data_IF_264946083941
#
_entry.id   IF_264946083941
#
_cell.length_a   1.000
_cell.length_b   1.000
_cell.length_c   1.000
_cell.angle_alpha   90.00
_cell.angle_beta   90.00
_cell.angle_gamma   90.00
#
_symmetry.space_group_name_H-M   'P 1'
#
loop_
_entity.id
_entity.type
_entity.pdbx_description
1 polymer ?
#
# COMPACT_ATOMS: atom_id res chain seq x y z
N UNK A 1 29.00 -21.82 -0.75
CA UNK A 1 27.92 -21.34 -0.27
C UNK A 1 27.52 -20.01 -0.10
N UNK A 2 27.04 -19.31 -1.23
CA UNK A 2 26.75 -17.54 -0.75
C UNK A 2 25.98 -17.49 -0.78
N UNK A 3 25.77 -16.43 0.52
CA UNK A 3 24.36 -15.83 0.94
C UNK A 3 23.92 -14.48 0.47
N UNK A 4 22.65 -14.82 -0.27
CA UNK A 4 22.13 -13.52 -0.58
C UNK A 4 21.69 -12.75 0.31
N UNK A 5 22.07 -11.59 0.53
CA UNK A 5 21.16 -10.54 1.20
C UNK A 5 20.24 -10.28 0.13
N UNK A 6 18.93 -10.38 1.09
CA UNK A 6 17.77 -10.06 0.27
C UNK A 6 17.64 -8.37 1.15
N UNK A 7 17.51 -6.92 -0.10
CA UNK A 7 17.31 -5.91 0.45
C UNK A 7 16.22 -5.29 0.85
N UNK A 8 16.46 -4.31 1.88
CA UNK A 8 14.94 -4.08 2.89
C UNK A 8 14.55 -3.12 1.65
N UNK A 9 12.70 -3.48 1.34
CA UNK A 9 12.18 -2.44 0.68
C UNK A 9 11.50 -1.20 0.78
N UNK A 10 12.66 -0.85 1.86
CA UNK A 10 12.04 0.90 2.63
C UNK A 10 13.06 1.90 1.80
N UNK A 11 13.71 2.19 0.44
CA UNK A 11 14.31 3.21 0.28
C UNK A 11 13.75 3.38 -1.07
N UNK A 12 12.29 3.49 -1.84
CA UNK A 12 12.45 4.03 -2.73
C UNK A 12 11.25 4.52 -2.72
N UNK A 13 11.60 5.63 -2.63
CA UNK A 13 10.63 7.01 -3.07
C UNK A 13 11.24 8.15 -4.14
N UNK A 14 10.03 8.90 -4.71
CA UNK A 14 10.37 9.30 -6.20
C UNK A 14 10.97 10.97 -6.04
N UNK A 15 11.41 11.29 -7.58
CA UNK A 15 11.94 12.46 -7.61
C UNK A 15 10.77 13.36 -7.99
N UNK A 16 10.79 14.25 -7.65
CA UNK A 16 9.62 15.67 -7.96
C UNK A 16 10.08 16.68 -9.13
N UNK A 17 9.25 16.98 -9.83
CA UNK A 17 9.65 17.70 -11.56
C UNK A 17 10.24 18.73 -10.70
N UNK A 18 11.40 19.96 -10.69
CA UNK A 18 11.22 21.32 -10.69
C UNK A 18 11.19 22.16 -12.27
N UNK A 19 10.27 23.08 -12.40
CA UNK A 19 9.72 23.56 -13.57
C UNK A 19 10.89 24.78 -13.61
N UNK A 20 11.93 24.81 -14.45
CA UNK A 20 12.93 25.78 -15.69
C UNK A 20 12.13 26.27 -16.20
N UNK A 21 11.85 28.01 -16.18
CA UNK A 21 11.59 28.93 -17.54
C UNK A 21 12.38 28.98 -18.11
N UNK A 22 11.87 28.79 -19.63
CA UNK A 22 12.40 29.17 -20.89
C UNK A 22 12.53 30.91 -20.92
N UNK A 23 13.24 31.98 -20.86
CA UNK A 23 13.12 32.96 -21.66
C UNK A 23 13.57 33.06 -23.24
N UNK A 24 12.52 34.43 -23.57
CA UNK A 24 12.51 34.71 -25.24
C UNK A 24 13.72 35.43 -25.96
N UNK A 25 14.21 35.09 -26.84
CA UNK A 25 14.74 35.84 -27.62
C UNK A 25 14.70 35.72 -29.42
N UNK A 26 14.55 36.99 -29.96
CA UNK A 26 13.69 37.90 -31.36
C UNK A 26 14.88 36.96 -32.29
N UNK A 27 14.34 36.99 -33.40
CA UNK A 27 15.11 36.88 -35.07
C UNK A 27 16.35 37.58 -35.23
N UNK A 28 17.00 37.19 -36.11
CA UNK A 28 17.04 37.51 -37.63
C UNK A 28 17.55 36.33 -38.55
N UNK A 29 16.73 36.89 -40.22
CA UNK A 29 16.88 36.19 -40.88
C UNK A 29 17.67 36.54 -42.47
N UNK A 30 18.74 35.52 -42.70
CA UNK A 30 18.79 35.62 -44.10
C UNK A 30 19.18 34.44 -45.26
N UNK A 31 19.13 34.76 -46.41
CA UNK A 31 18.81 33.39 -47.15
C UNK A 31 20.45 32.87 -48.13
N UNK A 32 20.20 31.18 -48.81
CA UNK A 32 21.11 31.03 -49.53
C UNK A 32 22.70 31.09 -50.02
N UNK A 33 23.31 30.27 -50.08
CA UNK A 33 23.42 29.03 -50.45
C UNK A 33 24.83 28.36 -50.23
N UNK A 34 25.33 27.00 -50.69
CA UNK A 34 25.70 25.88 -51.03
C UNK A 34 27.19 26.30 -49.62
N UNK A 35 26.92 25.17 -48.48
CA UNK A 35 28.31 24.46 -48.63
C UNK A 35 28.08 23.41 -47.65
N UNK A 36 28.55 22.25 -47.67
CA UNK A 36 28.90 20.81 -46.80
C UNK A 36 29.13 21.42 -45.44
N UNK A 37 28.14 21.69 -44.38
CA UNK A 37 28.92 21.57 -42.82
C UNK A 37 28.83 20.03 -42.15
N UNK A 38 29.74 19.84 -42.18
CA UNK A 38 29.67 18.08 -41.30
C UNK A 38 28.82 18.78 -39.79
N UNK A 39 28.05 17.57 -39.72
CA UNK A 39 26.70 17.38 -38.69
C UNK A 39 27.70 17.98 -37.17
N UNK A 40 27.78 18.35 -36.90
CA UNK A 40 28.63 18.22 -35.77
C UNK A 40 27.35 17.80 -34.53
N UNK A 41 27.50 16.56 -33.65
CA UNK A 41 27.04 15.69 -33.29
C UNK A 41 26.45 16.37 -32.07
N UNK A 42 25.72 17.58 -31.75
CA UNK A 42 25.67 18.71 -30.36
C UNK A 42 24.11 17.98 -30.30
N UNK A 43 23.18 17.96 -30.95
CA UNK A 43 21.85 17.64 -30.52
C UNK A 43 21.86 16.38 -29.96
N UNK A 44 22.62 15.18 -30.41
CA UNK A 44 22.86 13.63 -29.91
C UNK A 44 23.94 13.62 -28.85
N UNK A 45 24.32 14.22 -28.48
CA UNK A 45 25.33 14.93 -27.11
C UNK A 45 24.42 15.12 -25.92
N UNK A 46 23.46 16.14 -26.22
CA UNK A 46 22.73 16.59 -25.23
C UNK A 46 21.66 15.92 -25.01
N UNK A 47 21.06 14.83 -25.58
CA UNK A 47 20.47 13.81 -25.63
C UNK A 47 20.93 12.68 -24.74
N UNK A 48 22.04 12.21 -24.97
CA UNK A 48 23.22 11.65 -24.30
C UNK A 48 23.37 12.48 -22.88
N UNK A 49 23.43 13.43 -22.74
CA UNK A 49 23.42 13.99 -21.30
C UNK A 49 21.96 13.76 -20.35
N UNK A 50 20.77 14.31 -21.38
CA UNK A 50 19.51 13.96 -20.94
C UNK A 50 19.58 12.35 -20.38
N UNK A 51 19.57 11.59 -21.17
CA UNK A 51 19.74 10.24 -20.80
C UNK A 51 20.59 9.62 -19.65
N UNK A 52 22.13 10.48 -20.01
CA UNK A 52 22.56 9.64 -19.19
C UNK A 52 22.14 10.41 -17.38
N UNK A 53 21.73 11.54 -17.41
CA UNK A 53 20.64 12.03 -15.92
C UNK A 53 19.78 11.49 -15.79
N UNK A 54 18.65 11.21 -16.41
CA UNK A 54 17.62 9.90 -16.58
C UNK A 54 18.06 8.42 -16.02
N UNK A 55 19.08 8.01 -16.75
CA UNK A 55 19.82 6.61 -15.87
C UNK A 55 20.82 6.94 -15.02
N UNK A 56 21.18 7.86 -14.37
CA UNK A 56 22.10 8.48 -13.53
C UNK A 56 20.72 8.33 -11.80
N UNK A 57 19.50 8.69 -11.93
CA UNK A 57 18.90 9.27 -11.00
C UNK A 57 18.40 7.29 -10.74
N UNK A 58 18.82 6.70 -11.41
CA UNK A 58 18.56 5.21 -10.99
C UNK A 58 19.54 4.53 -9.57
N UNK A 59 20.29 5.41 -9.75
CA UNK A 59 21.37 4.86 -8.33
C UNK A 59 22.24 5.85 -6.78
N UNK A 60 21.15 6.64 -7.11
CA UNK A 60 21.69 7.83 -6.02
C UNK A 60 20.46 7.38 -5.26
N UNK A 61 20.66 6.94 -4.01
CA UNK A 61 19.87 6.74 -2.85
C UNK A 61 20.67 7.91 -1.89
N UNK A 62 19.50 8.95 -2.12
CA UNK A 62 19.97 9.95 -1.33
C UNK A 62 20.13 9.45 0.38
N UNK A 63 21.46 9.21 0.48
CA UNK A 63 20.99 8.72 2.16
C UNK A 63 20.57 9.61 2.80
N UNK A 64 19.55 9.71 3.59
CA UNK A 64 18.92 10.91 4.44
C UNK A 64 20.39 11.45 5.46
N UNK A 65 20.39 12.89 5.71
CA UNK A 65 21.46 13.48 6.35
C UNK A 65 20.96 13.23 8.07
N UNK A 66 21.56 11.80 8.45
CA UNK A 66 21.43 11.62 9.29
C UNK A 66 22.16 12.34 10.63
N UNK A 67 21.05 13.51 11.94
CA UNK A 67 21.91 14.04 12.11
C UNK A 67 21.66 13.66 14.00
N UNK A 68 22.42 11.81 14.09
CA UNK A 68 22.51 11.71 15.48
C UNK A 68 23.95 11.77 15.57
N UNK A 69 24.14 11.99 17.10
CA UNK A 69 25.69 12.46 17.62
C UNK A 69 26.31 10.78 17.40
N UNK A 70 25.70 9.98 17.59
CA UNK A 70 26.06 8.37 17.50
C UNK A 70 26.42 7.68 16.58
N UNK A 71 26.46 8.46 15.22
CA UNK A 71 26.25 7.69 14.22
C UNK A 71 25.48 6.55 13.39
N UNK A 72 24.84 6.18 14.45
CA UNK A 72 23.55 5.38 13.81
C UNK A 72 22.43 5.91 13.59
N UNK A 73 21.84 5.86 12.06
CA UNK A 73 20.90 6.24 11.65
C UNK A 73 19.79 5.43 12.24
N UNK A 74 18.57 5.88 13.20
CA UNK A 74 17.69 5.73 13.88
C UNK A 74 16.55 6.25 13.46
N UNK A 75 15.41 5.68 12.66
CA UNK A 75 14.38 6.26 12.58
C UNK A 75 13.42 5.98 14.00
N UNK A 76 12.82 7.81 13.89
CA UNK A 76 12.44 7.84 15.10
C UNK A 76 11.13 7.25 15.39
N UNK A 77 10.36 7.11 16.51
CA UNK A 77 9.43 6.34 16.80
C UNK A 77 8.04 7.05 16.46
N UNK A 78 8.69 8.22 16.17
CA UNK A 78 7.11 9.59 15.38
C UNK A 78 7.34 9.09 13.97
N UNK A 79 8.52 9.28 13.43
CA UNK A 79 8.63 9.12 12.17
C UNK A 79 8.06 7.43 11.63
N UNK A 80 8.22 6.09 12.21
CA UNK A 80 7.39 5.06 12.00
C UNK A 80 6.25 5.24 12.01
N UNK A 81 5.57 5.72 12.75
CA UNK A 81 3.56 6.75 12.97
C UNK A 81 3.86 7.11 11.87
N UNK A 82 4.15 8.07 11.59
CA UNK A 82 3.99 8.71 10.32
C UNK A 82 3.80 7.88 8.94
N UNK A 83 5.21 7.43 8.59
CA UNK A 83 4.89 6.13 7.80
C UNK A 83 3.98 5.20 7.67
N UNK A 84 3.53 4.37 8.88
CA UNK A 84 2.36 3.84 9.55
C UNK A 84 1.15 4.20 8.99
N UNK A 85 0.82 5.35 9.44
CA UNK A 85 -0.49 6.36 9.19
C UNK A 85 -0.81 6.64 7.79
N UNK A 86 0.24 7.03 7.02
CA UNK A 86 0.29 6.98 5.42
C UNK A 86 -0.21 5.75 4.71
N UNK A 87 0.46 4.89 4.86
CA UNK A 87 0.24 3.38 4.69
C UNK A 87 -0.77 3.29 4.84
N UNK A 88 -1.73 2.80 6.16
CA UNK A 88 -2.79 2.47 6.34
C UNK A 88 -4.04 3.11 5.90
N UNK A 89 -3.48 4.77 5.56
CA UNK A 89 -4.89 5.54 4.80
C UNK A 89 -5.21 4.68 3.10
N UNK A 90 -3.87 5.23 3.16
CA UNK A 90 -3.65 4.66 1.78
C UNK A 90 -4.17 3.24 1.48
N UNK A 91 -4.23 2.12 1.93
CA UNK A 91 -4.44 0.81 1.77
C UNK A 91 -5.94 0.81 2.22
N UNK A 92 -6.61 1.61 2.96
CA UNK A 92 -8.32 1.74 3.29
C UNK A 92 -8.59 2.31 2.24
N UNK A 93 -8.38 3.53 1.21
CA UNK A 93 -8.53 4.13 0.37
C UNK A 93 -8.76 2.92 -0.84
N UNK A 94 -7.67 2.54 -1.18
CA UNK A 94 -7.74 1.74 -2.39
C UNK A 94 -8.94 0.51 -2.24
N UNK A 95 -8.99 0.06 -0.84
CA UNK A 95 -9.79 -0.94 -0.70
C UNK A 95 -11.27 -0.77 -0.63
N UNK A 96 -11.17 0.71 -0.58
CA UNK A 96 -13.13 1.18 -0.59
C UNK A 96 -13.28 1.59 -2.49
N UNK A 97 -12.30 1.86 -3.17
CA UNK A 97 -12.21 1.58 -4.12
C UNK A 97 -12.55 0.51 -4.70
N UNK A 98 -11.74 -0.48 -4.63
CA UNK A 98 -11.89 -1.82 -5.08
C UNK A 98 -13.32 -2.36 -4.62
N UNK A 99 -13.95 -2.25 -3.55
CA UNK A 99 -14.98 -2.52 -3.21
C UNK A 99 -16.02 -2.07 -4.06
N UNK A 100 -16.04 -1.01 -4.37
CA UNK A 100 -17.05 0.02 -5.15
C UNK A 100 -16.64 -0.01 -6.46
N UNK A 101 -15.65 -0.46 -6.73
CA UNK A 101 -15.64 -1.02 -8.37
C UNK A 101 -16.46 -2.42 -8.71
N UNK A 102 -16.00 -3.25 -7.94
CA UNK A 102 -16.24 -4.50 -7.77
C UNK A 102 -18.04 -4.33 -7.52
N UNK A 103 -18.84 -3.72 -6.40
CA UNK A 103 -20.51 -3.63 -6.21
C UNK A 103 -20.85 -2.88 -7.64
N UNK A 104 -20.01 -2.34 -8.29
CA UNK A 104 -21.02 -1.64 -9.31
C UNK A 104 -20.53 -2.19 -10.30
N UNK A 105 -19.85 -3.32 -10.40
CA UNK A 105 -19.77 -3.80 -11.89
C UNK A 105 -20.69 -5.44 -11.70
N UNK A 106 -20.09 -6.57 -10.56
CA UNK A 106 -21.37 -7.20 -10.09
C UNK A 106 -21.89 -7.77 -9.15
N UNK A 107 -22.89 -6.57 -8.12
CA UNK A 107 -23.92 -6.59 -7.57
C UNK A 107 -25.32 -6.11 -7.72
N UNK A 108 -25.44 -5.00 -9.05
CA UNK A 108 -26.77 -4.96 -9.29
C UNK A 108 -27.32 -5.70 -9.87
N UNK A 109 -28.62 -5.30 -9.38
CA UNK A 109 -29.40 -6.78 -9.58
C UNK A 109 -29.65 -8.20 -8.48
N UNK A 110 -28.42 -8.43 -7.77
CA UNK A 110 -28.08 -9.40 -7.08
C UNK A 110 -28.21 -9.52 -5.90
N UNK A 111 -28.68 -8.04 -4.90
CA UNK A 111 -29.37 -8.13 -3.53
C UNK A 111 -27.96 -8.23 -2.85
N UNK A 112 -26.83 -8.67 -3.20
CA UNK A 112 -25.64 -9.20 -2.20
C UNK A 112 -26.11 -8.61 -0.74
N UNK A 113 -26.15 -7.24 -0.79
CA UNK A 113 -25.88 -6.01 0.79
C UNK A 113 -27.27 -7.05 1.31
N UNK A 114 -27.98 -7.58 0.71
CA UNK A 114 -29.47 -8.35 2.08
C UNK A 114 -29.15 -9.45 2.50
N UNK A 115 -27.84 -10.31 1.85
CA UNK A 115 -27.46 -11.30 2.14
C UNK A 115 -26.71 -11.68 2.45
N UNK A 116 -25.45 -10.70 2.74
CA UNK A 116 -24.31 -10.00 3.76
C UNK A 116 -24.44 -10.09 5.03
N UNK A 117 -25.14 -11.18 5.91
CA UNK A 117 -25.13 -11.31 7.25
C UNK A 117 -23.87 -11.98 7.84
N UNK A 118 -23.39 -13.01 6.87
CA UNK A 118 -22.00 -13.12 7.24
C UNK A 118 -20.95 -12.55 7.85
N UNK A 119 -20.30 -12.91 9.31
CA UNK A 119 -19.55 -12.04 9.83
C UNK A 119 -17.95 -11.68 9.30
N UNK A 120 -17.17 -11.23 9.15
CA UNK A 120 -15.99 -11.34 9.10
C UNK A 120 -14.74 -12.67 9.51
N UNK A 121 -13.92 -12.66 9.19
CA UNK A 121 -13.24 -14.13 9.70
C UNK A 121 -12.77 -12.98 10.90
N UNK A 122 -12.49 -11.72 11.05
CA UNK A 122 -11.88 -11.36 12.06
C UNK A 122 -12.51 -10.70 12.90
N UNK A 123 -13.71 -10.26 12.84
CA UNK A 123 -14.95 -10.80 13.88
C UNK A 123 -15.30 -11.02 15.82
N UNK A 124 -13.81 -12.08 15.90
CA UNK A 124 -13.80 -12.70 17.21
C UNK A 124 -12.47 -12.05 17.61
N UNK A 125 -11.82 -11.03 16.52
CA UNK A 125 -10.86 -10.75 17.58
C UNK A 125 -11.52 -9.25 18.06
N UNK A 126 -11.51 -9.21 19.83
CA UNK A 126 -12.33 -7.96 20.09
C UNK A 126 -11.15 -7.21 19.61
N UNK A 127 -12.56 -5.88 19.16
CA UNK A 127 -12.13 -4.35 19.29
C UNK A 127 -12.82 -3.82 19.85
N UNK A 128 -12.67 -2.43 20.09
CA UNK A 128 -13.09 -1.71 20.30
C UNK A 128 -14.64 -0.95 19.90
N UNK A 129 -15.59 -1.29 20.10
CA UNK A 129 -16.83 -0.90 19.24
C UNK A 129 -17.06 0.50 18.95
N UNK A 130 -16.61 1.25 19.47
CA UNK A 130 -16.77 2.75 19.69
C UNK A 130 -15.22 3.84 19.78
N UNK A 131 -15.82 4.90 19.68
CA UNK A 131 -14.37 5.83 19.62
C UNK A 131 -13.91 6.36 21.79
N UNK A 132 -15.34 5.82 22.16
CA UNK A 132 -14.75 6.12 23.79
C UNK A 132 -14.23 4.85 24.03
N UNK A 133 -14.68 3.62 24.09
CA UNK A 133 -14.21 2.36 24.06
C UNK A 133 -12.44 2.69 23.44
N UNK A 134 -12.36 2.86 22.27
CA UNK A 134 -10.96 2.99 21.85
C UNK A 134 -9.91 3.87 22.47
N UNK A 135 -10.55 5.04 22.81
CA UNK A 135 -9.59 6.14 23.67
C UNK A 135 -9.13 5.77 24.83
N UNK A 136 -10.08 5.13 25.70
CA UNK A 136 -9.56 4.21 26.87
C UNK A 136 -9.10 2.71 27.13
N UNK A 137 -9.04 2.34 25.67
CA UNK A 137 -7.97 1.06 25.01
C UNK A 137 -7.02 1.58 25.73
N UNK A 138 -5.84 0.37 26.42
CA UNK A 138 -4.62 0.63 26.40
C UNK A 138 -4.00 0.29 25.18
N UNK A 139 -2.75 1.56 24.82
CA UNK A 139 -2.04 1.18 23.73
C UNK A 139 -1.78 0.41 23.46
N UNK A 140 -0.47 -0.48 24.02
CA UNK A 140 -0.67 -2.28 23.67
C UNK A 140 -1.86 -2.73 23.30
N UNK A 141 -2.61 -2.95 23.99
CA UNK A 141 -3.95 -3.87 23.25
C UNK A 141 -4.55 -3.26 22.15
N UNK A 142 -4.43 -2.13 21.52
CA UNK A 142 -4.82 -1.74 20.12
C UNK A 142 -3.59 -2.20 19.61
N UNK A 143 -2.06 -2.30 19.68
CA UNK A 143 -1.48 -2.16 19.02
C UNK A 143 -1.00 -3.96 18.44
N UNK A 144 -1.72 -4.92 19.69
CA UNK A 144 -1.67 -5.94 19.37
C UNK A 144 -2.99 -6.40 18.60
N UNK A 145 -4.00 -5.61 18.54
CA UNK A 145 -5.01 -5.62 17.52
C UNK A 145 -4.77 -5.53 16.05
N UNK A 146 -4.20 -4.09 16.03
CA UNK A 146 -4.24 -4.21 15.07
C UNK A 146 -3.08 -5.11 13.78
N UNK A 147 -1.85 -5.47 15.16
CA UNK A 147 -0.94 -6.87 14.66
C UNK A 147 -1.58 -7.90 13.70
N UNK A 148 -2.60 -8.36 15.00
CA UNK A 148 -3.24 -9.48 14.92
C UNK A 148 -4.12 -9.72 13.04
N UNK A 149 -4.99 -7.97 13.22
CA UNK A 149 -5.45 -7.83 12.09
C UNK A 149 -4.93 -7.71 11.15
N UNK A 150 -3.63 -7.07 10.68
CA UNK A 150 -2.86 -6.99 9.87
C UNK A 150 -2.23 -9.04 9.69
N UNK A 151 -1.79 -9.78 10.27
CA UNK A 151 -1.77 -10.74 10.19
C UNK A 151 -2.29 -11.97 9.93
N UNK A 152 -3.98 -11.66 10.15
CA UNK A 152 -4.81 -12.01 9.34
C UNK A 152 -5.54 -12.21 7.91
N UNK A 153 -5.07 -10.77 7.49
CA UNK A 153 -5.10 -10.19 6.16
C UNK A 153 -4.12 -11.41 5.02
N UNK A 154 -3.16 -11.92 5.41
CA UNK A 154 -2.02 -12.29 4.84
C UNK A 154 -2.71 -13.37 3.94
N UNK A 155 -3.79 -14.62 4.46
CA UNK A 155 -3.84 -15.55 3.33
C UNK A 155 -5.04 -15.31 2.63
N UNK A 156 -6.12 -13.87 3.39
CA UNK A 156 -7.46 -14.02 2.32
C UNK A 156 -6.60 -13.06 1.45
N UNK A 157 -5.40 -12.18 1.25
CA UNK A 157 -4.73 -11.62 0.54
C UNK A 157 -4.01 -11.87 -0.68
N UNK A 158 -3.73 -12.92 -0.40
CA UNK A 158 -3.16 -14.06 -1.18
C UNK A 158 -3.73 -14.59 -2.39
N UNK A 159 -5.01 -15.37 -1.87
CA UNK A 159 -5.74 -15.62 -2.63
C UNK A 159 -6.59 -14.99 -2.98
N UNK A 160 -6.97 -13.93 -2.96
CA UNK A 160 -7.68 -12.85 -3.61
C UNK A 160 -7.19 -12.15 -4.81
N UNK A 161 -5.63 -12.34 -5.20
CA UNK A 161 -5.00 -12.14 -6.17
C UNK A 161 -4.86 -13.22 -6.72
N UNK A 162 -4.66 -14.05 -6.39
CA UNK A 162 -4.47 -15.72 -6.86
C UNK A 162 -6.16 -15.79 -7.88
N UNK A 163 -6.83 -15.57 -7.14
CA UNK A 163 -8.51 -16.20 -7.98
C UNK A 163 -9.03 -15.00 -8.88
N UNK A 164 -8.43 -13.39 -8.44
CA UNK A 164 -9.19 -12.46 -9.41
C UNK A 164 -7.94 -12.83 -10.83
N UNK A 165 -6.84 -13.31 -10.88
CA UNK A 165 -6.10 -13.05 -11.52
C UNK A 165 -6.27 -14.47 -12.90
N UNK A 166 -7.00 -15.59 -11.95
CA UNK A 166 -7.27 -16.72 -12.50
C UNK A 166 -9.02 -16.44 -13.51
N UNK A 167 -9.75 -15.41 -13.07
CA UNK A 167 -10.70 -15.23 -13.44
C UNK A 167 -10.19 -14.38 -15.09
N UNK A 168 -9.30 -13.81 -14.72
CA UNK A 168 -9.23 -12.70 -15.99
C UNK A 168 -8.51 -13.43 -17.04
N UNK A 169 -7.87 -14.82 -16.82
CA UNK A 169 -7.76 -15.43 -17.96
C UNK A 169 -8.25 -16.19 -18.83
N UNK A 170 -9.59 -16.22 -18.36
CA UNK A 170 -10.73 -17.20 -18.55
C UNK A 170 -12.12 -16.44 -19.06
N UNK A 171 -12.20 -15.12 -18.78
CA UNK A 171 -13.39 -14.40 -19.31
C UNK A 171 -13.13 -13.90 -20.30
N UNK A 172 -11.95 -13.90 -21.20
CA UNK A 172 -11.53 -13.60 -22.72
C UNK A 172 -12.01 -12.05 -22.80
N UNK A 173 -12.16 -11.18 -22.29
CA UNK A 173 -12.75 -10.08 -22.31
C UNK A 173 -11.62 -8.79 -22.04
N UNK A 174 -11.16 -8.69 -23.26
CA UNK A 174 -9.78 -7.59 -23.89
C UNK A 174 -10.02 -6.25 -23.31
N UNK A 175 -11.18 -6.03 -22.46
CA UNK A 175 -11.77 -4.50 -21.86
C UNK A 175 -11.03 -4.92 -20.05
N UNK A 176 -9.96 -3.75 -20.41
CA UNK A 176 -9.36 -3.54 -18.68
C UNK A 176 -9.65 -4.14 -17.70
N UNK A 177 -9.46 -5.62 -16.86
CA UNK A 177 -9.67 -5.48 -15.63
C UNK A 177 -8.62 -5.11 -14.50
N UNK A 178 -8.37 -4.33 -14.82
CA UNK A 178 -6.56 -3.85 -14.52
C UNK A 178 -6.94 -3.52 -12.78
N UNK A 179 -8.38 -2.17 -12.45
CA UNK A 179 -8.64 -1.92 -11.71
C UNK A 179 -8.63 -2.61 -10.22
N UNK A 180 -9.17 -3.74 -10.71
CA UNK A 180 -9.82 -4.83 -9.78
C UNK A 180 -8.28 -5.13 -8.98
N UNK A 181 -8.03 -6.18 -10.07
CA UNK A 181 -6.45 -6.74 -9.85
C UNK A 181 -5.04 -6.34 -9.14
N UNK A 182 -5.12 -4.92 -10.58
CA UNK A 182 -3.76 -4.10 -9.58
C UNK A 182 -4.07 -3.49 -8.29
N UNK A 183 -5.23 -3.47 -7.74
CA UNK A 183 -5.23 -2.61 -6.35
C UNK A 183 -5.26 -4.09 -5.06
N UNK A 184 -5.39 -5.20 -5.45
CA UNK A 184 -5.51 -5.90 -5.02
C UNK A 184 -4.09 -6.61 -4.50
N UNK A 185 -3.45 -6.65 -5.98
CA UNK A 185 -1.52 -6.84 -5.69
C UNK A 185 -1.55 -5.64 -4.60
N UNK A 186 -1.63 -4.20 -4.79
CA UNK A 186 -1.17 -3.18 -4.13
C UNK A 186 -1.16 -3.82 -3.09
N UNK A 187 -2.62 -3.48 -2.31
CA UNK A 187 -2.81 -3.94 -1.21
C UNK A 187 -2.56 -5.12 -0.68
N UNK A 188 -2.35 -6.33 -1.15
CA UNK A 188 -1.23 -7.58 -0.65
C UNK A 188 0.42 -7.23 -0.19
N UNK A 189 0.66 -6.08 -0.99
CA UNK A 189 2.35 -5.65 -1.00
C UNK A 189 2.03 -4.60 0.06
N UNK A 190 1.53 -3.92 0.15
CA UNK A 190 1.36 -2.41 1.23
C UNK A 190 0.75 -3.24 2.66
N UNK A 191 0.05 -4.26 2.93
CA UNK A 191 -0.47 -4.74 4.14
C UNK A 191 0.98 -5.66 4.34
N UNK A 192 1.65 -6.48 3.51
CA UNK A 192 3.07 -6.65 4.39
C UNK A 192 4.01 -5.49 4.79
N UNK A 193 4.49 -4.42 4.22
CA UNK A 193 4.63 -3.39 4.55
C UNK A 193 4.43 -2.91 6.17
N UNK A 194 3.49 -2.72 5.70
CA UNK A 194 1.88 -1.86 7.41
C UNK A 194 3.05 -2.73 8.45
N UNK A 195 2.27 -4.73 7.78
CA UNK A 195 3.07 -5.21 9.26
C UNK A 195 4.50 -5.30 9.81
N UNK A 196 5.17 -5.37 8.54
CA UNK A 196 6.90 -4.77 9.23
C UNK A 196 6.39 -3.53 9.49
N UNK A 197 6.29 -2.53 9.33
CA UNK A 197 6.28 -1.31 9.86
C UNK A 197 6.06 -1.31 11.54
N UNK A 198 4.82 -2.01 12.02
CA UNK A 198 4.07 -2.38 13.37
C UNK A 198 4.62 -3.25 14.16
N UNK A 199 5.83 -4.52 13.36
CA UNK A 199 6.84 -4.61 14.44
C UNK A 199 7.44 -4.37 15.13
N UNK A 200 8.43 -3.23 14.25
CA UNK A 200 9.19 -1.89 14.28
C UNK A 200 8.77 -1.43 15.03
N UNK A 201 7.55 -0.96 15.29
CA UNK A 201 6.98 -0.11 16.51
C UNK A 201 6.70 -0.76 17.51
N UNK A 202 6.13 -1.78 17.46
CA UNK A 202 6.36 -2.28 18.78
C UNK A 202 6.83 -3.35 19.21
N UNK A 203 8.86 -3.46 18.75
CA UNK A 203 9.89 -3.42 18.86
C UNK A 203 10.69 -1.73 19.81
N UNK A 204 10.15 -1.09 19.33
CA UNK A 204 10.43 0.20 20.44
C UNK A 204 9.41 0.56 21.42
N UNK A 205 7.88 0.16 21.71
CA UNK A 205 7.33 0.47 22.50
C UNK A 205 7.29 -0.31 23.56
N UNK A 206 7.43 -1.85 23.60
CA UNK A 206 7.22 -2.43 24.33
C UNK A 206 8.63 -3.30 24.60
N UNK A 207 9.35 -3.21 25.51
CA UNK A 207 10.73 -3.93 26.02
C UNK A 207 10.51 -5.07 26.57
N UNK A 208 9.81 -6.23 25.84
CA UNK A 208 9.50 -7.14 26.41
C UNK A 208 8.27 -8.21 25.30
N UNK A 209 8.55 -9.49 25.43
CA UNK A 209 7.57 -10.85 24.75
C UNK A 209 6.78 -10.50 23.76
N UNK A 210 7.33 -10.63 22.62
CA UNK A 210 6.56 -10.75 21.41
C UNK A 210 5.69 -11.84 21.48
N UNK A 211 4.17 -11.41 22.34
CA UNK A 211 2.82 -11.84 22.10
C UNK A 211 2.68 -13.05 20.80
N UNK A 212 3.07 -13.95 21.08
CA UNK A 212 2.72 -14.94 19.37
C UNK A 212 1.22 -15.62 19.79
N UNK A 213 0.70 -14.92 19.48
CA UNK A 213 -0.72 -14.76 19.90
C UNK A 213 -1.52 -15.33 18.12
N UNK A 214 -2.50 -16.83 18.36
CA UNK A 214 -2.86 -16.79 17.20
C UNK A 214 -3.99 -15.91 16.69
N UNK A 215 -4.06 -15.81 15.33
CA UNK A 215 -4.83 -15.04 14.83
C UNK A 215 -6.06 -15.69 13.82
N UNK A 216 -7.45 -15.51 13.82
CA UNK A 216 -8.18 -16.00 13.25
C UNK A 216 -7.70 -16.26 11.61
N UNK A 217 -7.88 -17.75 12.14
CA UNK A 217 -7.62 -18.05 10.47
C UNK A 217 -8.81 -17.95 9.26
N UNK A 218 -8.46 -17.31 8.12
CA UNK A 218 -9.59 -17.68 7.24
C UNK A 218 -9.82 -18.56 6.37
N UNK A 219 -11.11 -19.60 6.40
CA UNK A 219 -11.60 -20.76 5.40
C UNK A 219 -12.72 -20.16 4.57
N UNK A 220 -12.53 -18.94 4.33
CA UNK A 220 -13.57 -18.55 2.71
C UNK A 220 -13.22 -18.93 1.09
N UNK A 221 -11.88 -19.69 1.58
CA UNK A 221 -11.29 -19.81 0.00
C UNK A 221 -12.36 -20.92 -0.99
N UNK A 222 -13.02 -21.62 -0.54
CA UNK A 222 -14.35 -22.77 -1.14
C UNK A 222 -15.23 -21.99 -1.94
N UNK A 223 -15.51 -20.92 -0.78
CA UNK A 223 -16.28 -20.02 -1.86
C UNK A 223 -16.18 -18.99 -2.85
N UNK A 224 -14.85 -19.08 -3.07
CA UNK A 224 -14.05 -18.38 -4.27
C UNK A 224 -14.11 -19.21 -5.17
N UNK A 225 -14.17 -20.01 -4.99
CA UNK A 225 -13.29 -21.19 -6.24
C UNK A 225 -14.69 -22.03 -6.38
N UNK A 226 -16.45 -22.15 -6.05
CA UNK A 226 -17.18 -22.61 -6.50
C UNK A 226 -17.81 -22.42 -7.56
N UNK A 227 -18.16 -23.65 -8.62
CA UNK A 227 -18.66 -23.59 -10.13
C UNK A 227 -19.77 -22.20 -10.33
N UNK A 228 -20.41 -21.95 -9.41
CA UNK A 228 -21.72 -21.27 -9.02
C UNK A 228 -21.60 -19.57 -9.12
N UNK A 229 -22.09 -18.86 -10.11
CA UNK A 229 -20.94 -17.57 -10.54
C UNK A 229 -21.77 -16.99 -9.33
N UNK A 230 -23.12 -16.91 -8.75
CA UNK A 230 -23.93 -15.89 -7.97
C UNK A 230 -23.32 -15.94 -6.39
N UNK A 231 -22.54 -17.50 -6.02
CA UNK A 231 -21.95 -17.80 -5.12
C UNK A 231 -20.63 -17.26 -5.11
N UNK A 232 -20.02 -17.60 -5.90
CA UNK A 232 -18.93 -17.09 -6.05
C UNK A 232 -18.54 -15.53 -5.86
N UNK A 233 -19.55 -14.85 -6.84
CA UNK A 233 -19.81 -13.47 -6.65
C UNK A 233 -19.78 -12.89 -5.26
N UNK A 234 -20.59 -13.51 -4.67
CA UNK A 234 -21.00 -13.43 -3.15
C UNK A 234 -20.07 -13.72 -2.31
N UNK A 235 -18.99 -14.52 -2.63
CA UNK A 235 -18.18 -14.54 -1.65
C UNK A 235 -16.88 -13.86 -2.28
N UNK A 236 -16.49 -13.28 -3.01
CA UNK A 236 -15.88 -12.28 -3.14
C UNK A 236 -16.19 -10.48 -2.68
N UNK A 237 -17.70 -10.34 -2.73
CA UNK A 237 -18.21 -9.65 -2.11
C UNK A 237 -18.12 -9.26 -0.81
N UNK A 238 -17.88 -10.64 -0.18
CA UNK A 238 -18.09 -10.17 1.28
C UNK A 238 -16.37 -10.30 1.81
N UNK A 239 -15.72 -10.90 1.03
CA UNK A 239 -14.03 -10.63 1.04
C UNK A 239 -13.79 -9.21 1.20
N UNK A 240 -14.72 -8.31 -0.02
CA UNK A 240 -14.08 -7.37 -0.55
C UNK A 240 -14.68 -6.23 1.11
N UNK A 241 -15.97 -6.61 1.23
CA UNK A 241 -16.65 -5.66 2.45
C UNK A 241 -16.32 -6.07 3.67
N UNK A 242 -15.25 -7.47 3.88
CA UNK A 242 -14.58 -7.13 5.60
C UNK A 242 -12.97 -6.23 5.52
N UNK A 243 -12.52 -6.57 3.94
CA UNK A 243 -11.24 -5.58 3.78
C UNK A 243 -10.78 -4.62 3.71
N UNK A 244 -12.58 -3.67 3.60
CA UNK A 244 -12.51 -2.33 3.64
C UNK A 244 -12.84 -2.27 5.15
N UNK A 245 -13.67 -3.27 5.51
CA UNK A 245 -14.17 -2.85 7.06
C UNK A 245 -12.72 -2.62 7.82
N UNK A 246 -11.73 -3.73 8.03
CA UNK A 246 -10.73 -3.77 8.33
C UNK A 246 -9.78 -2.94 8.60
N UNK A 247 -9.40 -2.04 7.22
CA UNK A 247 -8.27 -1.63 6.94
C UNK A 247 -8.67 0.07 7.52
N UNK A 248 -10.16 0.36 7.45
CA UNK A 248 -10.89 1.44 8.41
C UNK A 248 -10.68 1.46 10.30
N UNK A 249 -10.86 0.24 10.58
CA UNK A 249 -10.02 -0.22 11.49
C UNK A 249 -8.88 0.36 12.08
N UNK A 250 -8.04 -0.46 11.37
CA UNK A 250 -6.19 0.09 11.02
C UNK A 250 -5.88 1.51 11.31
N UNK A 251 -6.64 1.85 9.82
CA UNK A 251 -6.37 3.39 10.24
C UNK A 251 -6.01 4.13 11.20
N UNK A 252 -7.88 3.71 11.83
CA UNK A 252 -7.85 4.66 12.64
C UNK A 252 -7.25 3.81 14.37
N UNK A 253 -6.86 3.04 14.07
CA UNK A 253 -6.95 3.22 15.63
C UNK A 253 -5.15 3.38 15.27
N UNK A 254 -4.83 3.06 14.26
CA UNK A 254 -2.92 3.91 14.03
C UNK A 254 -3.12 5.77 14.57
N UNK A 255 -3.79 6.08 13.88
CA UNK A 255 -4.12 7.51 14.12
C UNK A 255 -4.94 8.29 15.58
N UNK A 256 -4.89 7.21 16.27
CA UNK A 256 -5.35 7.38 17.57
C UNK A 256 -4.17 6.89 18.41
N UNK A 257 -3.23 5.71 18.46
CA UNK A 257 -2.06 5.26 19.35
C UNK A 257 -1.15 6.43 18.59
N UNK A 258 -1.10 6.60 17.60
CA UNK A 258 0.11 8.08 17.26
C UNK A 258 -0.32 9.08 18.18
N UNK A 259 -1.79 9.46 18.34
CA UNK A 259 -2.26 10.22 19.21
C UNK A 259 -1.68 9.75 20.89
N UNK A 260 -1.95 8.74 21.12
CA UNK A 260 -1.45 8.59 22.62
C UNK A 260 -0.28 8.50 23.02
N UNK A 261 0.33 7.87 21.91
CA UNK A 261 1.86 7.42 22.21
C UNK A 261 3.20 8.64 21.86
N UNK A 262 2.46 9.63 20.91
CA UNK A 262 3.67 10.41 20.64
C UNK A 262 3.38 11.30 20.96
N UNK A 263 2.09 12.18 21.45
CA UNK A 263 1.24 13.48 21.58
C UNK A 263 0.82 13.46 23.48
N UNK A 264 0.52 12.36 23.96
CA UNK A 264 0.02 11.85 25.24
C UNK A 264 -1.03 12.30 25.02
N UNK A 265 -2.19 11.85 23.98
CA UNK A 265 -3.95 12.37 23.35
C UNK A 265 -4.03 13.81 23.30
N UNK A 266 -2.50 15.06 23.13
CA UNK A 266 -2.87 16.02 22.57
C UNK A 266 -2.81 16.57 21.34
N UNK A 267 -3.87 15.78 20.37
CA UNK A 267 -3.73 15.80 19.14
C UNK A 267 -5.07 17.06 18.89
#
# INVERSE_FOLDING_TARGET
MSKVYKGNIWERESCGTTRSSLAKGVSRSYHHHGQQRVVTDRPFLLVMVLMSNLLLCKNVASMPTCPNEDGQCRVSLGELFDRAVILSDYIHNLSSEMFSEFDKRYTQGRRFITKAISGCHTSLIPTPEDKEQAQNTHHEDLLNMVLTVLRSWNEPLYHLVTEVRGMQETLHTKIAPNGILSKAIEIEERNKQLLEGMERIISQVQSGVRRNEAYPVWLGLPSLQVADEDTRLFGFYNLLRCLRRDSHKVDNYLKLLKCQIIYNNNC
#
